data_IF_164556722424
#
_entry.id   IF_164556722424
#
_cell.length_a   1.000
_cell.length_b   1.000
_cell.length_c   1.000
_cell.angle_alpha   90.00
_cell.angle_beta   90.00
_cell.angle_gamma   90.00
#
_symmetry.space_group_name_H-M   'P 1'
#
loop_
_entity.id
_entity.type
_entity.pdbx_description
1 polymer ?
#
# COMPACT_ATOMS: atom_id res chain seq x y z
N UNK A 1 35.52 -22.64 -19.26
CA UNK A 1 35.44 -24.11 -18.03
C UNK A 1 36.76 -24.55 -18.90
N UNK A 2 37.93 -24.57 -18.99
CA UNK A 2 38.75 -25.29 -19.84
C UNK A 2 39.57 -26.17 -19.09
N UNK A 3 39.76 -25.91 -17.71
CA UNK A 3 41.09 -26.69 -17.01
C UNK A 3 40.97 -26.41 -15.53
N UNK A 4 39.59 -26.02 -14.72
CA UNK A 4 39.50 -26.30 -13.20
C UNK A 4 37.88 -26.37 -13.17
N UNK A 5 38.26 -27.29 -12.09
CA UNK A 5 36.92 -26.92 -11.62
C UNK A 5 36.10 -25.77 -11.39
N UNK A 6 34.74 -25.48 -11.26
CA UNK A 6 34.10 -24.21 -10.77
C UNK A 6 34.04 -24.75 -9.09
N UNK A 7 34.66 -23.25 -8.63
CA UNK A 7 34.65 -22.73 -6.84
C UNK A 7 33.54 -22.51 -6.99
N UNK A 8 32.82 -22.10 -5.61
CA UNK A 8 32.08 -21.50 -5.24
C UNK A 8 31.79 -21.47 -3.65
N UNK A 9 31.30 -20.47 -3.11
CA UNK A 9 31.29 -20.00 -1.77
C UNK A 9 29.40 -20.13 -1.39
N UNK A 10 29.36 -21.02 -0.60
CA UNK A 10 27.96 -20.83 0.56
C UNK A 10 27.41 -19.86 0.90
N UNK A 11 26.94 -19.00 0.46
CA UNK A 11 26.27 -18.01 0.87
C UNK A 11 25.02 -17.67 2.21
N UNK A 12 24.07 -18.62 1.31
CA UNK A 12 23.22 -18.85 2.48
C UNK A 12 22.55 -20.29 2.02
N UNK A 13 22.09 -21.01 3.07
CA UNK A 13 21.45 -22.22 3.56
C UNK A 13 19.75 -21.54 3.30
N UNK A 14 18.91 -22.31 2.71
CA UNK A 14 17.46 -21.44 2.35
C UNK A 14 16.50 -22.57 2.85
N UNK A 15 17.31 -23.90 2.78
CA UNK A 15 15.84 -25.26 3.35
C UNK A 15 16.57 -26.74 2.76
N UNK A 16 15.88 -27.21 3.11
CA UNK A 16 15.71 -28.87 2.72
C UNK A 16 14.79 -28.69 1.03
N UNK A 17 15.32 -29.19 -0.13
CA UNK A 17 14.89 -29.05 -1.72
C UNK A 17 13.76 -30.07 -1.63
N UNK A 18 12.94 -30.55 -0.68
CA UNK A 18 11.65 -31.51 -0.56
C UNK A 18 10.40 -30.80 0.43
N UNK A 19 11.28 -29.06 1.25
CA UNK A 19 10.50 -28.42 1.65
C UNK A 19 9.78 -27.68 0.82
N UNK A 20 8.76 -26.95 0.87
CA UNK A 20 7.77 -25.89 -0.53
C UNK A 20 8.27 -24.72 0.05
N UNK A 21 8.18 -24.77 1.81
CA UNK A 21 8.65 -23.00 1.69
C UNK A 21 10.29 -22.82 1.05
N UNK A 22 11.17 -23.78 1.75
CA UNK A 22 11.95 -23.43 1.13
C UNK A 22 12.31 -23.56 -0.64
N UNK A 23 11.78 -23.90 -1.53
CA UNK A 23 11.12 -23.72 -2.53
C UNK A 23 10.75 -22.61 -3.32
N UNK A 24 9.54 -21.92 -2.18
CA UNK A 24 9.22 -20.32 -2.99
C UNK A 24 10.60 -19.44 -2.36
N UNK A 25 11.24 -19.64 -1.40
CA UNK A 25 12.23 -18.76 -0.60
C UNK A 25 13.51 -19.06 -1.98
N UNK A 26 13.89 -19.90 -2.61
CA UNK A 26 14.52 -20.31 -3.07
C UNK A 26 14.52 -19.44 -4.76
N UNK A 27 13.24 -19.04 -5.46
CA UNK A 27 12.53 -18.79 -6.01
C UNK A 27 12.37 -17.32 -5.61
N UNK A 28 12.66 -16.54 -4.81
CA UNK A 28 12.36 -15.20 -4.03
C UNK A 28 14.07 -15.23 -4.27
N UNK A 29 14.58 -15.76 -3.46
CA UNK A 29 16.65 -15.65 -3.44
C UNK A 29 16.61 -15.42 -5.29
N UNK A 30 16.30 -16.32 -6.08
CA UNK A 30 16.49 -16.25 -7.82
C UNK A 30 16.31 -14.83 -8.16
N UNK A 31 15.46 -14.35 -8.36
CA UNK A 31 14.76 -13.15 -8.60
C UNK A 31 15.46 -11.43 -7.36
N UNK A 32 16.15 -12.16 -6.47
CA UNK A 32 16.66 -11.37 -5.47
C UNK A 32 15.54 -10.08 -4.69
N UNK A 33 14.57 -10.85 -4.60
CA UNK A 33 13.31 -10.54 -4.09
C UNK A 33 13.38 -10.19 -2.75
N UNK A 34 13.25 -9.29 -1.72
CA UNK A 34 13.58 -9.08 -0.81
C UNK A 34 12.30 -9.42 -0.13
N UNK A 35 12.70 -10.73 1.06
CA UNK A 35 11.00 -11.35 1.95
C UNK A 35 11.09 -10.88 3.32
N UNK A 36 12.12 -10.40 3.80
CA UNK A 36 12.67 -10.32 5.34
C UNK A 36 12.90 -8.54 5.11
N UNK A 37 11.72 -8.11 6.25
CA UNK A 37 12.47 -6.46 6.45
C UNK A 37 13.44 -6.60 7.38
N UNK A 38 14.52 -5.81 7.25
CA UNK A 38 15.48 -5.32 8.62
C UNK A 38 15.11 -4.96 9.64
N UNK A 39 15.74 -5.11 11.08
CA UNK A 39 15.34 -4.90 11.96
C UNK A 39 15.47 -3.10 12.63
N UNK A 40 15.88 -2.39 11.73
CA UNK A 40 15.86 -0.68 11.65
C UNK A 40 14.24 -0.57 10.79
N UNK A 41 13.85 -1.22 9.98
CA UNK A 41 12.41 -0.62 9.13
C UNK A 41 11.67 -1.87 10.28
N UNK A 42 11.64 -2.33 10.90
CA UNK A 42 10.57 -3.22 11.88
C UNK A 42 11.07 -2.19 13.02
N UNK A 43 11.53 -1.58 13.58
CA UNK A 43 11.97 -0.70 14.66
C UNK A 43 11.55 0.95 14.00
N UNK A 44 11.35 0.75 13.25
CA UNK A 44 11.11 2.36 12.51
C UNK A 44 9.17 2.42 12.13
N UNK A 45 9.13 1.02 11.27
CA UNK A 45 6.84 0.84 11.44
C UNK A 45 6.93 0.55 13.29
N UNK A 46 7.50 0.10 14.05
CA UNK A 46 6.76 -0.23 15.38
C UNK A 46 6.80 1.10 16.24
N UNK A 47 7.66 2.45 15.39
CA UNK A 47 7.48 3.77 16.27
C UNK A 47 6.57 4.59 15.85
N UNK A 48 5.68 3.70 14.21
CA UNK A 48 4.42 4.62 14.09
C UNK A 48 3.15 4.62 14.87
N UNK A 49 2.91 5.86 15.51
CA UNK A 49 1.66 5.71 16.28
C UNK A 49 0.23 5.76 15.22
N UNK A 50 -0.96 5.36 15.57
CA UNK A 50 -2.35 5.17 14.67
C UNK A 50 -3.14 6.26 14.89
N UNK A 51 -2.12 7.74 15.37
CA UNK A 51 -2.62 9.08 15.04
C UNK A 51 -3.04 9.81 14.01
N UNK A 52 -4.62 9.91 13.50
CA UNK A 52 -5.25 10.80 12.77
C UNK A 52 -4.86 12.08 13.45
N UNK A 53 -3.99 12.27 12.51
CA UNK A 53 -3.43 13.85 12.55
C UNK A 53 -4.51 14.62 11.76
N UNK A 54 -5.43 14.89 12.38
CA UNK A 54 -6.32 16.26 12.27
C UNK A 54 -5.42 17.25 11.64
N UNK A 55 -4.39 16.98 10.69
CA UNK A 55 -3.85 18.73 10.21
C UNK A 55 -4.75 19.44 9.54
N UNK A 56 -4.63 20.57 10.08
CA UNK A 56 -5.46 22.09 9.90
C UNK A 56 -5.65 22.36 8.16
N UNK A 57 -5.23 20.88 7.58
CA UNK A 57 -5.34 21.54 6.06
C UNK A 57 -6.66 20.01 5.00
N UNK A 58 -6.77 19.00 6.24
CA UNK A 58 -7.51 17.65 5.95
C UNK A 58 -9.14 18.16 5.76
N UNK A 59 -9.38 18.19 4.67
CA UNK A 59 -10.84 18.34 4.71
C UNK A 59 -11.84 16.65 5.36
N UNK A 60 -12.53 17.05 5.90
CA UNK A 60 -13.23 15.73 6.74
C UNK A 60 -14.85 15.14 5.43
N UNK A 61 -14.47 14.26 5.20
CA UNK A 61 -15.18 13.62 4.34
C UNK A 61 -15.80 12.38 4.77
N UNK A 62 -15.72 12.38 6.33
CA UNK A 62 -16.15 10.87 6.73
C UNK A 62 -18.00 11.04 7.18
N UNK A 63 -18.69 11.94 6.91
CA UNK A 63 -20.03 11.83 6.57
C UNK A 63 -20.45 11.06 4.77
N UNK A 64 -19.71 11.10 3.78
CA UNK A 64 -20.07 10.78 2.67
C UNK A 64 -19.71 8.96 2.69
N UNK A 65 -20.50 8.46 2.24
CA UNK A 65 -20.47 6.77 1.53
C UNK A 65 -19.20 6.97 0.97
N UNK A 66 -18.06 6.33 1.56
CA UNK A 66 -16.92 5.60 0.96
C UNK A 66 -16.87 3.99 0.74
N UNK A 67 -16.83 3.38 0.16
CA UNK A 67 -16.32 1.78 -0.50
C UNK A 67 -15.12 1.41 -1.12
N UNK A 68 -14.79 1.03 -1.27
CA UNK A 68 -13.51 0.27 -1.69
C UNK A 68 -14.48 -1.12 -2.75
N UNK A 69 -13.59 -1.30 -4.00
CA UNK A 69 -14.05 -2.88 -4.73
C UNK A 69 -12.23 -3.30 -5.11
N UNK A 70 -12.74 -4.48 -4.27
CA UNK A 70 -11.70 -5.08 -4.00
C UNK A 70 -11.87 -7.09 -3.56
N UNK A 71 -11.08 -7.76 -4.00
CA UNK A 71 -11.45 -9.21 -3.68
C UNK A 71 -11.67 -9.50 -2.50
N UNK A 72 -12.61 -10.63 -2.03
CA UNK A 72 -12.94 -11.24 -0.84
C UNK A 72 -11.82 -10.95 -0.06
N UNK A 73 -11.01 -11.45 -0.33
CA UNK A 73 -9.58 -12.10 0.58
C UNK A 73 -8.70 -10.64 0.76
N UNK A 74 -8.96 -9.61 0.22
CA UNK A 74 -7.78 -8.57 0.14
C UNK A 74 -7.93 -8.04 1.84
N UNK A 75 -6.66 -7.86 2.29
CA UNK A 75 -6.44 -6.54 3.08
C UNK A 75 -5.84 -5.69 3.18
N UNK A 76 -5.34 -4.80 1.73
CA UNK A 76 -4.45 -3.91 1.79
C UNK A 76 -4.87 -2.93 0.64
N UNK A 77 -6.71 -2.41 1.39
CA UNK A 77 -7.77 -1.83 0.39
C UNK A 77 -6.55 -0.24 0.28
N UNK A 78 -5.64 -0.02 -0.95
CA UNK A 78 -5.41 1.00 -1.34
C UNK A 78 -6.35 2.19 -1.79
N UNK A 79 -7.03 2.30 -2.07
CA UNK A 79 -8.46 2.86 -2.58
C UNK A 79 -9.59 3.01 -2.47
N UNK A 80 -10.26 3.60 -2.58
CA UNK A 80 -11.82 3.93 -2.43
C UNK A 80 -12.45 5.31 -3.05
N UNK A 81 -14.17 5.17 -3.15
CA UNK A 81 -14.58 5.51 -4.23
C UNK A 81 -15.92 6.33 -2.95
N UNK A 82 -16.01 7.47 -3.60
CA UNK A 82 -17.38 8.37 -2.71
C UNK A 82 -17.98 8.70 -3.88
N UNK A 83 -19.50 8.98 -3.43
CA UNK A 83 -20.43 9.43 -4.81
C UNK A 83 -21.23 10.59 -4.11
N UNK A 84 -21.03 11.19 -4.42
CA UNK A 84 -22.33 12.95 -3.80
C UNK A 84 -22.96 13.33 -5.53
N UNK A 85 -24.49 13.30 -5.16
CA UNK A 85 -25.16 13.90 -6.10
C UNK A 85 -25.82 15.43 -6.08
N UNK A 86 -25.18 16.38 -6.95
CA UNK A 86 -25.07 17.69 -6.89
C UNK A 86 -26.54 18.01 -7.58
N UNK A 87 -27.04 19.39 -7.67
CA UNK A 87 -27.75 20.11 -8.25
C UNK A 87 -27.65 19.73 -9.63
N UNK A 88 -28.21 20.09 -10.65
CA UNK A 88 -28.78 20.41 -12.00
C UNK A 88 -28.47 18.57 -12.72
N UNK A 89 -28.82 17.92 -12.07
CA UNK A 89 -28.39 15.73 -12.62
C UNK A 89 -27.28 16.22 -12.34
N UNK A 90 -26.04 17.02 -11.92
CA UNK A 90 -24.26 16.69 -11.45
C UNK A 90 -24.32 15.99 -10.86
N UNK A 91 -23.02 15.31 -10.30
CA UNK A 91 -22.53 14.26 -9.49
C UNK A 91 -21.41 14.64 -9.27
N UNK A 92 -20.75 14.51 -8.31
CA UNK A 92 -19.49 14.77 -7.59
C UNK A 92 -18.53 12.61 -7.36
N UNK A 93 -17.71 12.40 -7.98
CA UNK A 93 -17.28 11.33 -7.63
C UNK A 93 -15.76 11.67 -6.95
N UNK A 94 -15.26 11.03 -5.82
CA UNK A 94 -14.44 10.99 -5.01
C UNK A 94 -13.83 10.04 -5.31
N UNK A 95 -12.23 10.10 -5.68
CA UNK A 95 -11.41 8.86 -5.59
C UNK A 95 -10.43 9.12 -4.76
N UNK A 96 -10.24 8.68 -3.38
CA UNK A 96 -9.37 8.50 -2.16
C UNK A 96 -8.41 7.41 -1.68
N UNK A 97 -7.35 7.52 -1.99
CA UNK A 97 -5.87 6.86 -1.95
C UNK A 97 -5.34 6.76 -1.08
N UNK A 98 -4.63 6.02 -0.22
CA UNK A 98 -4.28 5.85 1.03
C UNK A 98 -3.26 6.96 1.23
N UNK A 99 -3.36 7.64 1.88
CA UNK A 99 -1.81 8.55 2.34
C UNK A 99 -1.18 8.02 2.61
N UNK A 100 -0.28 7.50 2.00
CA UNK A 100 1.19 6.67 2.44
C UNK A 100 2.25 7.79 3.50
N UNK A 101 2.35 8.14 2.08
CA UNK A 101 3.20 9.75 2.67
C UNK A 101 3.11 10.56 4.11
N UNK A 102 1.84 10.51 4.47
CA UNK A 102 1.73 10.75 6.07
C UNK A 102 2.28 9.63 6.75
N UNK A 103 2.54 8.30 6.70
CA UNK A 103 3.57 7.78 7.38
C UNK A 103 5.20 7.54 7.10
N UNK A 104 5.40 7.35 5.98
CA UNK A 104 6.29 6.67 5.06
C UNK A 104 6.97 8.02 4.85
N UNK A 105 7.84 8.59 5.92
CA UNK A 105 8.81 9.94 5.50
C UNK A 105 9.82 10.10 4.98
N UNK A 106 10.25 10.71 4.18
CA UNK A 106 11.44 10.91 3.06
C UNK A 106 13.04 10.60 3.58
N UNK A 107 13.80 10.30 3.09
CA UNK A 107 14.64 9.62 3.48
C UNK A 107 15.39 8.53 4.69
N UNK A 108 14.03 8.27 5.51
CA UNK A 108 13.90 7.21 6.56
C UNK A 108 14.29 5.82 5.95
N UNK A 109 14.89 5.18 6.94
CA UNK A 109 15.27 3.61 6.41
C UNK A 109 13.80 2.82 5.62
N UNK A 110 12.81 3.24 6.44
CA UNK A 110 11.37 3.08 5.47
C UNK A 110 11.11 3.15 4.30
N UNK A 111 11.56 4.33 3.75
CA UNK A 111 11.26 5.10 2.88
C UNK A 111 12.26 4.22 1.81
N UNK A 112 13.71 4.01 2.29
CA UNK A 112 14.83 3.39 1.24
C UNK A 112 14.22 1.94 1.18
N UNK A 113 14.03 1.39 2.12
CA UNK A 113 13.29 -0.32 1.91
C UNK A 113 12.31 -0.55 1.02
N UNK A 114 10.72 0.57 0.92
CA UNK A 114 9.87 0.60 0.59
C UNK A 114 10.97 1.28 -1.38
N UNK A 115 11.53 2.10 -1.00
CA UNK A 115 12.35 2.38 -2.90
C UNK A 115 12.90 1.27 -3.37
N UNK A 116 13.80 0.19 -2.19
CA UNK A 116 14.49 -0.67 -3.22
C UNK A 116 13.73 -1.86 -3.81
N UNK A 117 12.20 -1.80 -2.80
CA UNK A 117 11.33 -2.95 -3.15
C UNK A 117 10.45 -2.43 -4.33
N UNK A 118 10.16 -1.69 -4.52
CA UNK A 118 9.72 -0.86 -5.70
C UNK A 118 8.20 -1.49 -5.40
N UNK A 119 7.75 -2.94 -5.89
CA UNK A 119 6.53 -3.13 -5.61
C UNK A 119 5.83 -4.12 -4.53
N UNK A 120 5.03 -4.60 -3.96
CA UNK A 120 4.82 -5.47 -3.67
C UNK A 120 4.71 -6.81 -4.75
N UNK A 121 4.52 -8.38 -4.49
CA UNK A 121 4.70 -9.18 -5.00
C UNK A 121 4.16 -10.24 -4.67
N UNK A 122 2.93 -10.46 -5.81
CA UNK A 122 1.81 -11.36 -5.45
C UNK A 122 2.12 -13.11 -5.59
N UNK A 123 2.41 -13.94 -4.61
CA UNK A 123 2.55 -15.41 -5.06
C UNK A 123 1.34 -16.22 -5.28
N UNK A 124 1.21 -17.39 -5.47
CA UNK A 124 -0.38 -18.03 -5.33
C UNK A 124 -0.39 -18.10 -3.81
N UNK A 125 0.09 -18.26 -2.74
CA UNK A 125 0.09 -18.33 -1.55
C UNK A 125 0.11 -17.32 -0.50
N UNK A 126 1.23 -16.51 -1.10
CA UNK A 126 1.43 -14.92 -0.36
C UNK A 126 1.53 -13.92 -0.97
N UNK A 127 1.50 -12.73 -0.17
CA UNK A 127 2.54 -12.01 -0.63
C UNK A 127 3.86 -11.73 0.27
N UNK A 128 4.38 -11.25 -0.88
CA UNK A 128 5.95 -10.19 -0.42
C UNK A 128 6.08 -8.81 -0.34
N UNK A 129 5.02 -8.42 0.66
CA UNK A 129 4.66 -6.35 0.82
C UNK A 129 6.05 -5.77 0.43
N UNK A 130 5.41 -4.54 -0.51
CA UNK A 130 6.37 -3.25 -0.62
C UNK A 130 6.96 -2.75 1.06
N UNK A 131 5.68 -2.64 1.49
CA UNK A 131 6.18 -2.22 3.38
C UNK A 131 5.18 -2.91 4.48
N UNK A 132 5.75 -2.85 5.64
CA UNK A 132 5.49 -3.66 6.21
C UNK A 132 3.78 -3.85 6.65
N UNK A 133 3.24 -5.15 7.14
CA UNK A 133 2.16 -5.35 7.12
C UNK A 133 1.13 -4.75 7.87
N UNK A 134 1.82 -4.17 9.11
CA UNK A 134 1.23 -2.45 10.24
C UNK A 134 0.89 -1.69 9.47
N UNK A 135 1.72 -1.42 8.07
CA UNK A 135 1.63 0.14 7.27
C UNK A 135 -0.01 -0.73 5.95
N UNK A 136 0.84 -1.50 5.58
CA UNK A 136 0.40 -2.07 4.19
C UNK A 136 -1.56 -2.62 4.70
N UNK A 137 -2.01 -3.23 5.45
CA UNK A 137 -2.64 -4.22 6.21
C UNK A 137 -3.67 -3.44 7.30
N UNK A 138 -2.99 -2.37 7.83
CA UNK A 138 -3.83 -1.72 8.98
C UNK A 138 -3.62 -0.10 9.18
N UNK A 139 -2.50 0.74 9.25
CA UNK A 139 -2.62 2.06 8.95
C UNK A 139 -2.71 3.06 8.09
N UNK A 140 -3.01 2.36 6.65
CA UNK A 140 -2.69 2.64 5.17
C UNK A 140 -3.88 2.11 4.68
N UNK A 141 -4.25 0.79 4.90
CA UNK A 141 -5.40 -0.11 4.39
C UNK A 141 -7.31 1.10 4.60
N UNK A 142 -7.66 1.02 3.98
CA UNK A 142 -8.93 1.73 4.18
C UNK A 142 -10.32 0.45 4.67
N UNK A 143 -9.28 0.06 6.05
CA UNK A 143 -10.53 -1.01 6.55
C UNK A 143 -12.12 -0.30 6.82
N UNK A 144 -13.06 -0.89 6.88
CA UNK A 144 -14.24 -0.49 7.29
C UNK A 144 -14.74 0.13 8.61
N UNK A 145 -15.11 0.80 8.68
CA UNK A 145 -15.36 1.85 9.73
C UNK A 145 -14.11 2.59 10.36
N UNK A 146 -12.89 2.45 9.61
CA UNK A 146 -12.12 3.09 10.41
C UNK A 146 -11.53 4.27 9.81
N UNK A 147 -11.49 5.45 10.33
CA UNK A 147 -11.13 7.10 10.11
C UNK A 147 -9.43 6.51 8.96
N UNK A 148 -9.70 7.38 7.60
CA UNK A 148 -7.84 6.81 7.26
C UNK A 148 -7.92 8.22 6.88
N UNK A 149 -6.60 8.66 6.77
CA UNK A 149 -5.72 9.39 6.00
C UNK A 149 -5.66 8.79 4.74
N UNK A 150 -6.46 9.90 3.34
CA UNK A 150 -6.31 9.95 1.96
C UNK A 150 -5.89 10.88 1.73
N UNK A 151 -5.32 11.05 0.32
CA UNK A 151 -4.85 11.80 -0.59
C UNK A 151 -6.27 11.58 -1.70
N UNK A 152 -6.73 13.00 -1.54
CA UNK A 152 -8.25 12.72 -2.51
C UNK A 152 -8.23 13.55 -3.90
N UNK A 153 -8.62 13.00 -5.22
CA UNK A 153 -9.40 13.97 -5.88
C UNK A 153 -10.84 13.94 -6.20
N UNK A 154 -12.01 15.11 -6.90
CA UNK A 154 -12.91 14.99 -6.84
C UNK A 154 -13.24 15.59 -8.21
N UNK A 155 -14.28 14.37 -8.71
CA UNK A 155 -14.07 15.09 -10.60
C UNK A 155 -16.03 15.33 -9.97
N UNK A 156 -16.28 16.62 -10.67
CA UNK A 156 -17.97 16.92 -10.96
C UNK A 156 -18.06 16.31 -12.75
N UNK A 157 -18.63 15.66 -12.49
CA UNK A 157 -19.55 15.21 -14.13
C UNK A 157 -20.78 16.29 -14.34
N UNK A 158 -21.30 16.63 -15.14
CA UNK A 158 -22.71 16.92 -15.68
C UNK A 158 -23.78 15.72 -16.00
N UNK A 159 -24.86 16.12 -16.33
CA UNK A 159 -25.55 15.27 -16.81
C UNK A 159 -25.47 14.05 -18.18
N UNK A 160 -24.43 14.64 -18.67
CA UNK A 160 -23.35 13.96 -20.01
C UNK A 160 -22.78 13.63 -19.66
N UNK A 161 -22.19 13.11 -18.73
CA UNK A 161 -20.92 12.54 -17.91
C UNK A 161 -19.80 13.61 -18.89
N UNK A 162 -19.53 14.75 -18.63
CA UNK A 162 -18.21 15.26 -19.18
C UNK A 162 -17.97 15.86 -17.93
N UNK A 163 -16.83 15.63 -17.58
CA UNK A 163 -16.15 17.03 -16.34
C UNK A 163 -16.31 18.38 -16.56
N UNK A 164 -17.04 18.95 -15.52
CA UNK A 164 -17.00 20.11 -14.70
C UNK A 164 -15.98 21.28 -14.24
N UNK A 165 -15.04 20.08 -13.57
CA UNK A 165 -14.45 20.23 -12.63
C UNK A 165 -13.31 19.32 -12.11
N UNK A 166 -12.13 19.63 -11.26
CA UNK A 166 -11.39 18.64 -10.68
C UNK A 166 -10.66 19.13 -9.48
N UNK A 167 -10.93 19.14 -8.50
CA UNK A 167 -9.63 19.38 -7.40
C UNK A 167 -9.33 18.14 -6.75
N UNK A 168 -8.24 18.67 -6.13
CA UNK A 168 -7.01 17.46 -5.26
C UNK A 168 -7.16 18.04 -3.28
N UNK A 169 -7.03 17.77 -2.58
CA UNK A 169 -6.89 18.05 -1.51
C UNK A 169 -6.50 16.34 -0.58
N UNK A 170 -6.18 16.42 0.79
CA UNK A 170 -5.75 16.14 1.89
C UNK A 170 -7.29 15.58 2.51
N UNK A 171 -7.79 14.17 2.62
CA UNK A 171 -9.06 14.06 3.46
C UNK A 171 -9.03 13.13 4.15
N UNK A 172 -10.15 13.38 5.08
CA UNK A 172 -10.22 11.94 6.19
C UNK A 172 -11.53 11.58 5.89
N UNK A 173 -11.67 9.83 5.82
CA UNK A 173 -12.27 9.37 5.27
C UNK A 173 -12.73 8.25 6.53
N UNK A 174 -13.84 7.40 6.24
CA UNK A 174 -14.67 6.48 7.11
C UNK A 174 -15.28 5.48 6.47
#
# INVERSE_FOLDING_TARGET
WKYEDPEGEVLKVIGKSSDSEAQTHAILEEFSLPYVFSDKVEQETNSIKKELDIEKYREDQTSKLTFTIDPEDAKDFDDALSFKKLEYSSMEVGVHIADVSHYVKTKTELDKEAFYRATSVYLADRVVPMLPEKLSNDLCSLNPREKKNVFSVFFVFNKNHKILNIRFCKSLVI
#
